data_IF_775009800311
#
_entry.id   IF_775009800311
#
_cell.length_a   1.000
_cell.length_b   1.000
_cell.length_c   1.000
_cell.angle_alpha   90.00
_cell.angle_beta   90.00
_cell.angle_gamma   90.00
#
_symmetry.space_group_name_H-M   'P 1'
#
loop_
_entity.id
_entity.type
_entity.pdbx_description
1 polymer ?
#
# COMPACT_ATOMS: atom_id res chain seq x y z
N UNK A 1 2.76 -20.28 -7.93
CA UNK A 1 2.38 -19.70 -6.34
C UNK A 1 2.05 -18.50 -6.50
N UNK A 2 0.52 -18.04 -6.33
CA UNK A 2 0.04 -16.89 -6.26
C UNK A 2 0.24 -16.42 -5.27
N UNK A 3 0.83 -14.35 -5.30
CA UNK A 3 1.49 -13.73 -4.00
C UNK A 3 0.34 -12.51 -4.51
N UNK A 4 -0.72 -12.44 -3.32
CA UNK A 4 -1.32 -11.47 -3.44
C UNK A 4 -0.92 -9.58 -2.50
N UNK A 5 -0.58 -8.98 -2.95
CA UNK A 5 -0.44 -7.55 -1.98
C UNK A 5 -1.47 -6.42 -2.23
N UNK A 6 -1.75 -5.33 -1.42
CA UNK A 6 -2.45 -4.18 -1.70
C UNK A 6 -1.69 -2.89 -1.35
N UNK A 7 -2.11 -2.08 -1.14
CA UNK A 7 -2.10 -0.54 -1.44
C UNK A 7 -0.70 -0.64 -0.42
N UNK A 8 -0.51 -0.86 0.97
CA UNK A 8 0.48 -0.94 1.59
C UNK A 8 1.92 -1.36 0.81
N UNK A 9 1.66 -2.38 0.11
CA UNK A 9 2.91 -2.88 -1.14
C UNK A 9 2.96 -1.93 -1.80
N UNK A 10 2.53 -1.00 -2.61
CA UNK A 10 2.51 -0.37 -3.54
C UNK A 10 3.03 0.93 -3.11
N UNK A 11 2.66 1.72 -2.00
CA UNK A 11 3.23 2.50 -1.02
C UNK A 11 4.82 2.38 -0.40
N UNK A 12 5.02 1.40 -0.05
CA UNK A 12 6.42 0.56 -0.13
C UNK A 12 7.00 1.49 -0.88
N UNK A 13 6.97 0.69 -2.00
CA UNK A 13 8.16 0.91 -3.66
C UNK A 13 8.00 2.33 -3.66
N UNK A 14 6.72 2.85 -3.82
CA UNK A 14 6.73 4.27 -4.30
C UNK A 14 7.11 5.12 -3.54
N UNK A 15 7.62 4.76 -2.04
CA UNK A 15 7.82 6.09 -1.23
C UNK A 15 9.28 6.24 -0.60
N UNK A 16 9.76 4.61 -1.09
CA UNK A 16 10.78 3.78 -0.70
C UNK A 16 11.68 3.89 1.09
N UNK A 17 9.44 3.65 1.19
CA UNK A 17 9.73 3.14 2.76
C UNK A 17 10.63 1.64 3.74
N UNK A 18 10.65 1.55 4.95
CA UNK A 18 11.54 0.39 5.45
C UNK A 18 11.14 -0.74 5.02
N UNK A 19 10.14 -1.50 4.61
CA UNK A 19 9.72 -2.66 3.70
C UNK A 19 10.16 -2.33 1.74
N UNK A 20 11.05 -1.30 1.61
CA UNK A 20 10.78 -1.42 -0.38
C UNK A 20 11.59 -2.29 -0.74
N UNK A 21 12.97 -2.68 -0.04
CA UNK A 21 13.59 -3.62 -0.50
C UNK A 21 13.23 -5.04 -0.33
N UNK A 22 12.38 -5.38 0.21
CA UNK A 22 11.84 -6.82 0.65
C UNK A 22 10.21 -6.57 -0.57
N UNK A 23 9.98 -5.57 -0.58
CA UNK A 23 8.86 -5.42 -1.92
C UNK A 23 9.43 -5.70 -3.42
N UNK A 24 10.59 -5.16 -3.26
CA UNK A 24 11.01 -4.69 -4.70
C UNK A 24 11.72 -5.98 -5.03
N UNK A 25 12.13 -7.11 -4.54
CA UNK A 25 12.93 -8.63 -4.03
C UNK A 25 11.59 -9.48 -4.66
N UNK A 26 10.35 -9.06 -3.82
CA UNK A 26 9.04 -10.13 -4.20
C UNK A 26 8.37 -9.59 -5.83
N UNK A 27 8.38 -8.20 -5.95
CA UNK A 27 8.76 -7.28 -7.52
C UNK A 27 9.58 -8.59 -8.66
N UNK A 28 11.05 -8.70 -8.42
CA UNK A 28 12.05 -9.33 -8.64
C UNK A 28 11.79 -10.39 -8.83
N UNK A 29 10.95 -11.52 -8.11
CA UNK A 29 10.63 -12.83 -8.44
C UNK A 29 9.25 -12.63 -9.76
N UNK A 30 8.14 -11.69 -9.21
CA UNK A 30 7.24 -11.95 -10.41
C UNK A 30 7.76 -11.41 -11.50
N UNK A 31 8.42 -10.95 -11.83
CA UNK A 31 9.12 -10.29 -13.49
C UNK A 31 10.27 -11.95 -13.84
N UNK A 32 10.62 -12.29 -13.13
CA UNK A 32 10.85 -13.49 -13.52
C UNK A 32 10.28 -14.96 -13.64
N UNK A 33 9.10 -14.59 -13.69
CA UNK A 33 7.76 -15.24 -13.76
C UNK A 33 7.69 -16.73 -12.68
N UNK A 34 8.68 -16.52 -11.58
CA UNK A 34 8.99 -17.22 -10.58
C UNK A 34 7.48 -17.68 -9.77
N UNK A 35 7.04 -16.17 -9.58
CA UNK A 35 5.51 -16.36 -8.66
C UNK A 35 4.70 -15.40 -9.47
N UNK A 36 3.17 -15.62 -9.47
CA UNK A 36 2.42 -14.92 -10.05
C UNK A 36 2.23 -13.41 -9.18
N UNK A 37 2.01 -12.45 -9.27
CA UNK A 37 1.99 -11.50 -8.51
C UNK A 37 0.59 -10.70 -8.49
N UNK A 38 -0.64 -10.33 -7.83
CA UNK A 38 -1.85 -10.44 -7.78
C UNK A 38 -2.22 -9.17 -7.12
N UNK A 39 -2.42 -7.99 -7.84
CA UNK A 39 -2.82 -6.75 -6.78
C UNK A 39 -4.68 -6.35 -7.16
N UNK A 40 -5.20 -6.15 -6.37
CA UNK A 40 -6.57 -5.57 -6.62
C UNK A 40 -6.59 -4.41 -7.60
N UNK A 41 -7.49 -3.76 -8.50
CA UNK A 41 -7.24 -2.89 -9.09
C UNK A 41 -7.42 -1.58 -8.28
N UNK A 42 -8.33 -1.66 -7.26
CA UNK A 42 -8.10 -0.63 -6.45
C UNK A 42 -7.13 -0.27 -5.45
N UNK A 43 -6.40 -0.96 -5.43
CA UNK A 43 -5.02 -0.80 -4.42
C UNK A 43 -3.76 -0.24 -5.52
N UNK A 44 -3.99 -0.24 -6.50
CA UNK A 44 -3.64 0.92 -7.35
C UNK A 44 -3.46 2.18 -7.40
N UNK A 45 -4.97 2.69 -7.39
CA UNK A 45 -6.13 3.76 -7.36
C UNK A 45 -5.58 4.29 -5.95
N UNK A 46 -5.96 3.73 -5.20
CA UNK A 46 -5.61 4.40 -3.64
C UNK A 46 -4.36 4.87 -3.65
N UNK A 47 -3.34 4.81 -3.43
CA UNK A 47 -1.73 5.68 -3.17
C UNK A 47 -2.02 7.17 -3.85
N UNK A 48 -2.74 7.00 -5.17
CA UNK A 48 -2.59 8.45 -5.65
C UNK A 48 -3.58 9.73 -4.34
N UNK A 49 -4.35 8.78 -3.72
CA UNK A 49 -5.39 9.76 -2.95
C UNK A 49 -4.73 9.78 -1.55
N UNK A 50 -4.11 8.62 -0.82
CA UNK A 50 -3.15 8.97 0.26
C UNK A 50 -2.02 9.92 0.26
N UNK A 51 -1.75 10.14 -1.11
CA UNK A 51 -0.38 11.09 -1.53
C UNK A 51 -0.95 12.19 -1.97
N UNK A 52 -2.27 12.84 -2.31
CA UNK A 52 -2.97 13.82 -2.13
C UNK A 52 -3.35 14.24 -0.80
N UNK A 53 -3.78 13.45 -0.28
CA UNK A 53 -4.24 13.72 1.40
C UNK A 53 -2.78 14.17 1.97
N UNK A 54 -1.66 13.61 1.87
CA UNK A 54 -0.44 14.34 2.73
C UNK A 54 -0.03 15.33 2.27
N UNK A 55 0.53 15.40 0.87
CA UNK A 55 0.23 16.71 0.55
C UNK A 55 -0.37 17.68 0.88
N UNK A 56 -2.13 17.99 0.82
CA UNK A 56 -2.65 18.56 1.37
C UNK A 56 -2.39 19.43 3.19
N UNK A 57 -2.03 18.04 4.25
CA UNK A 57 -1.66 18.04 5.54
C UNK A 57 -0.28 18.78 5.69
N UNK A 58 0.38 18.35 4.62
CA UNK A 58 1.82 19.28 4.94
C UNK A 58 1.78 20.91 4.19
N UNK A 59 0.94 21.19 3.15
CA UNK A 59 0.94 22.55 2.72
C UNK A 59 0.06 23.15 3.25
N UNK A 60 -0.75 22.63 4.48
CA UNK A 60 -1.61 23.49 5.82
C UNK A 60 -0.78 23.54 6.93
N UNK A 61 0.08 22.84 6.94
CA UNK A 61 1.24 22.89 7.92
C UNK A 61 2.07 24.05 7.81
N UNK A 62 2.06 24.02 6.87
CA UNK A 62 3.48 24.97 5.81
C UNK A 62 3.06 26.32 6.34
N UNK A 63 1.54 26.56 6.20
CA UNK A 63 0.54 27.60 6.03
C UNK A 63 0.43 28.30 7.73
N UNK A 64 0.50 27.23 8.40
CA UNK A 64 0.02 27.45 9.46
C UNK A 64 1.17 28.04 10.48
N UNK A 65 2.58 27.32 10.17
CA UNK A 65 4.08 27.43 10.85
C UNK A 65 4.47 28.68 10.43
N UNK A 66 4.67 29.07 9.11
CA UNK A 66 4.39 30.48 8.53
C UNK A 66 3.78 31.80 9.27
N UNK A 67 2.69 31.46 9.26
CA UNK A 67 1.73 32.19 10.21
C UNK A 67 2.16 32.70 11.60
N UNK A 68 2.23 31.42 12.33
CA UNK A 68 3.15 31.58 13.61
C UNK A 68 4.42 32.16 13.62
N UNK A 69 5.09 31.81 13.08
CA UNK A 69 6.57 32.69 13.24
C UNK A 69 6.94 34.03 12.57
N UNK A 70 5.74 34.20 11.63
CA UNK A 70 5.19 36.04 10.96
C UNK A 70 5.09 36.62 12.56
N UNK A 71 4.36 36.20 13.42
CA UNK A 71 3.87 36.90 14.39
C UNK A 71 5.04 36.36 15.57
N UNK A 72 5.78 35.39 15.72
CA UNK A 72 6.56 35.73 16.82
C UNK A 72 7.52 36.29 15.94
N UNK A 73 8.09 36.52 14.52
CA UNK A 73 9.15 37.71 14.12
C UNK A 73 8.82 38.95 14.40
N UNK A 74 8.00 39.55 14.94
CA UNK A 74 6.92 41.48 15.32
C UNK A 74 8.02 40.96 16.95
N UNK A 75 8.19 40.18 17.35
CA UNK A 75 8.88 40.42 18.73
C UNK A 75 10.66 40.60 18.47
N UNK A 76 10.99 41.46 19.34
CA UNK A 76 12.76 41.38 19.10
C UNK A 76 13.73 40.43 19.24
N UNK A 77 12.93 39.08 20.43
CA UNK A 77 14.03 38.10 20.54
C UNK A 77 13.94 37.01 19.45
N UNK A 78 12.84 37.28 18.39
CA UNK A 78 12.40 36.26 17.72
C UNK A 78 12.46 36.55 16.23
N UNK A 79 13.36 37.92 16.06
CA UNK A 79 13.18 38.35 14.74
C UNK A 79 14.00 37.41 13.77
N UNK A 80 15.09 36.40 14.25
CA UNK A 80 15.90 35.39 13.50
C UNK A 80 15.13 34.13 13.42
N UNK A 81 14.12 34.22 13.38
CA UNK A 81 13.79 32.64 13.23
C UNK A 81 13.31 32.21 11.87
N UNK A 82 12.88 33.34 11.42
CA UNK A 82 12.19 32.98 9.78
C UNK A 82 13.07 32.41 8.73
N UNK A 83 14.66 32.44 8.70
CA UNK A 83 15.35 31.90 7.74
C UNK A 83 15.47 30.38 7.94
N UNK A 84 15.62 30.17 8.78
CA UNK A 84 15.37 28.37 8.77
C UNK A 84 14.39 27.67 8.04
N UNK A 85 12.74 28.49 8.19
CA UNK A 85 11.54 28.03 7.70
C UNK A 85 11.77 27.47 6.51
N UNK A 86 12.13 28.66 5.79
CA UNK A 86 12.18 28.45 4.15
C UNK A 86 12.87 27.45 3.71
N UNK A 87 14.02 26.93 4.15
CA UNK A 87 14.45 25.50 3.78
C UNK A 87 13.95 24.19 4.13
N UNK A 88 12.86 24.27 5.15
CA UNK A 88 12.02 23.18 4.97
C UNK A 88 10.89 23.09 4.46
N UNK A 89 10.39 24.07 4.45
CA UNK A 89 9.06 24.24 3.63
C UNK A 89 9.42 23.41 2.03
N UNK A 90 10.67 24.10 1.42
CA UNK A 90 11.35 23.90 0.41
C UNK A 90 11.37 21.96 0.24
N UNK A 91 11.74 21.61 1.70
CA UNK A 91 12.02 20.28 1.35
C UNK A 91 9.89 19.45 1.61
N UNK A 92 9.40 20.06 2.28
CA UNK A 92 7.95 19.51 2.35
C UNK A 92 7.43 19.87 0.77
N UNK A 93 7.83 21.07 0.14
CA UNK A 93 6.89 21.29 -1.48
C UNK A 93 7.54 19.98 -2.02
N UNK A 94 8.93 19.67 -2.40
CA UNK A 94 9.99 18.99 -3.29
C UNK A 94 9.28 17.29 -3.12
N UNK A 95 9.47 17.20 -2.03
CA UNK A 95 8.50 15.66 -1.66
C UNK A 95 7.14 15.25 -2.06
N UNK A 96 6.51 16.47 -2.43
CA UNK A 96 5.21 16.16 -2.74
C UNK A 96 5.25 15.66 -4.35
N UNK A 97 6.00 15.99 -5.13
CA UNK A 97 6.25 16.03 -6.31
C UNK A 97 7.14 14.19 -6.41
N UNK A 98 8.20 14.51 -6.16
CA UNK A 98 8.76 13.00 -6.07
C UNK A 98 8.09 11.60 -5.66
N UNK A 99 7.22 11.97 -4.36
CA UNK A 99 6.32 10.92 -4.04
C UNK A 99 4.90 10.70 -5.59
N UNK A 100 4.45 11.96 -5.95
CA UNK A 100 3.72 11.64 -6.99
C UNK A 100 4.32 10.82 -8.22
N UNK A 101 5.57 11.56 -8.43
CA UNK A 101 5.93 10.17 -9.92
C UNK A 101 6.73 8.84 -8.94
N UNK A 102 7.23 8.59 -8.17
CA UNK A 102 7.14 7.44 -7.67
C UNK A 102 5.95 6.59 -7.60
N UNK A 103 5.16 7.11 -7.38
CA UNK A 103 3.41 6.32 -7.44
C UNK A 103 3.49 6.15 -8.85
N UNK A 104 3.18 7.14 -9.87
CA UNK A 104 3.33 6.86 -11.37
C UNK A 104 4.27 5.74 -11.78
N UNK A 105 5.08 5.60 -11.00
CA UNK A 105 6.47 4.96 -12.01
C UNK A 105 6.62 3.63 -11.03
N UNK A 106 6.30 3.40 -10.06
CA UNK A 106 5.53 2.02 -9.14
C UNK A 106 4.55 1.14 -9.48
N UNK A 107 3.29 1.82 -9.95
CA UNK A 107 1.99 1.28 -10.91
C UNK A 107 2.66 1.02 -11.69
N UNK A 108 3.18 1.87 -12.88
CA UNK A 108 3.17 1.30 -14.33
C UNK A 108 4.31 -0.22 -14.04
N UNK A 109 5.60 -0.24 -13.19
CA UNK A 109 5.80 -1.32 -13.22
C UNK A 109 5.24 -2.09 -12.60
N UNK A 110 4.32 -1.90 -12.00
CA UNK A 110 3.26 -3.08 -11.25
C UNK A 110 2.00 -3.66 -12.71
N UNK A 111 1.90 -2.48 -13.17
CA UNK A 111 1.18 -2.64 -14.66
C UNK A 111 1.55 -3.89 -15.53
N UNK A 112 3.11 -3.48 -15.81
CA UNK A 112 4.22 -4.74 -16.93
C UNK A 112 3.92 -5.91 -16.02
N UNK A 113 3.94 -6.21 -14.78
CA UNK A 113 4.52 -7.51 -14.13
C UNK A 113 3.37 -7.81 -13.40
N UNK A 114 2.46 -7.59 -13.06
CA UNK A 114 1.83 -8.01 -11.95
C UNK A 114 0.15 -8.57 -12.60
N UNK A 115 -0.49 -9.69 -12.62
CA UNK A 115 -1.78 -9.97 -12.51
C UNK A 115 -2.89 -8.83 -11.99
N UNK A 116 -3.59 -7.39 -12.25
CA UNK A 116 -4.63 -6.81 -11.62
C UNK A 116 -5.76 -7.46 -11.68
N UNK A 117 -6.33 -7.25 -10.52
CA UNK A 117 -8.01 -8.05 -10.06
C UNK A 117 -8.53 -7.10 -10.69
N UNK A 118 -9.60 -6.63 -11.70
CA UNK A 118 -10.55 -6.18 -12.15
C UNK A 118 -11.80 -5.87 -11.07
N UNK A 119 -12.30 -4.66 -10.38
CA UNK A 119 -13.01 -4.50 -9.64
C UNK A 119 -14.65 -4.48 -10.63
N UNK A 120 -15.42 -5.35 -10.55
CA UNK A 120 -16.15 -5.80 -10.64
C UNK A 120 -17.62 -5.57 -9.72
N UNK A 121 -19.20 -5.06 -10.58
CA UNK A 121 -20.16 -5.35 -9.39
C UNK A 121 -20.42 -6.43 -8.27
N UNK A 122 -19.57 -7.66 -8.65
CA UNK A 122 -20.20 -9.06 -7.77
C UNK A 122 -19.07 -8.79 -6.80
N UNK A 123 -17.38 -8.00 -6.98
CA UNK A 123 -16.56 -7.81 -5.89
C UNK A 123 -17.01 -6.09 -5.37
N UNK A 124 -18.20 -5.38 -5.84
CA UNK A 124 -18.17 -4.71 -4.66
C UNK A 124 -19.58 -5.32 -4.08
N UNK A 125 -20.46 -6.10 -4.68
CA UNK A 125 -21.59 -6.39 -3.32
C UNK A 125 -21.16 -7.38 -2.18
N UNK A 126 -19.76 -8.30 -2.74
CA UNK A 126 -19.41 -8.91 -1.95
C UNK A 126 -18.58 -7.92 -0.55
N UNK A 127 -18.29 -6.80 -0.75
CA UNK A 127 -17.36 -6.37 0.02
C UNK A 127 -18.50 -5.21 0.58
N UNK A 128 -19.78 -5.11 0.57
CA UNK A 128 -20.89 -5.02 1.36
C UNK A 128 -21.05 -5.85 2.53
N UNK A 129 -21.16 -7.16 2.14
CA UNK A 129 -21.13 -8.22 3.17
C UNK A 129 -20.10 -7.86 3.80
N UNK A 130 -19.02 -8.04 3.51
CA UNK A 130 -17.38 -8.72 3.93
C UNK A 130 -17.47 -7.40 5.16
N UNK A 131 -17.99 -5.83 4.73
CA UNK A 131 -18.01 -4.57 5.48
C UNK A 131 -18.77 -5.18 6.83
N UNK A 132 -19.94 -6.01 6.74
CA UNK A 132 -21.13 -5.74 7.75
C UNK A 132 -20.57 -7.06 8.34
N UNK A 133 -19.72 -7.96 7.59
CA UNK A 133 -19.36 -9.27 8.59
C UNK A 133 -17.83 -9.35 9.87
N UNK A 134 -17.41 -8.18 9.01
CA UNK A 134 -15.87 -8.21 10.02
C UNK A 134 -15.85 -6.85 10.47
N UNK A 135 -16.63 -5.67 10.50
CA UNK A 135 -16.80 -4.39 10.70
C UNK A 135 -15.91 -3.61 10.55
N UNK A 136 -14.99 -3.91 8.99
CA UNK A 136 -14.23 -3.55 8.39
C UNK A 136 -14.43 -2.36 7.62
N UNK A 137 -13.19 -1.10 7.31
CA UNK A 137 -13.85 -0.44 5.93
C UNK A 137 -14.06 -0.64 4.90
N UNK A 138 -14.42 -0.01 4.13
CA UNK A 138 -14.95 -0.24 2.96
C UNK A 138 -14.28 -0.12 1.95
N UNK A 139 -12.81 0.33 2.28
CA UNK A 139 -11.93 0.09 1.12
C UNK A 139 -10.83 -0.89 1.44
N UNK A 140 -10.83 -1.72 2.54
CA UNK A 140 -10.15 -2.75 2.81
C UNK A 140 -11.45 -4.52 2.67
N UNK A 141 -12.68 -3.61 3.09
CA UNK A 141 -13.52 -4.82 2.40
C UNK A 141 -13.41 -5.05 0.98
N UNK A 142 -13.15 -4.12 -0.25
CA UNK A 142 -13.10 -3.73 -1.39
C UNK A 142 -11.81 -4.65 -1.57
N UNK A 143 -10.66 -4.73 -0.87
CA UNK A 143 -9.41 -5.43 -1.16
C UNK A 143 -9.56 -6.73 -0.85
N UNK A 144 -10.18 -7.10 0.59
CA UNK A 144 -10.14 -8.73 0.63
C UNK A 144 -11.33 -9.31 -0.27
N UNK A 145 -12.39 -8.50 -0.41
CA UNK A 145 -13.58 -9.39 -1.96
C UNK A 145 -12.82 -9.54 -2.98
N UNK A 146 -11.72 -8.52 -3.50
CA UNK A 146 -10.99 -9.06 -4.97
C UNK A 146 -9.96 -10.09 -4.60
N UNK A 147 -9.80 -10.21 -3.60
CA UNK A 147 -8.44 -11.46 -3.51
C UNK A 147 -9.53 -12.81 -3.29
N UNK A 148 -10.62 -12.67 -2.38
CA UNK A 148 -11.57 -13.67 -2.41
C UNK A 148 -12.16 -14.06 -3.75
N UNK A 149 -12.52 -13.32 -4.43
CA UNK A 149 -12.95 -13.69 -5.54
C UNK A 149 -11.93 -13.94 -6.40
N UNK A 150 -10.55 -13.62 -6.67
CA UNK A 150 -9.65 -14.66 -7.27
C UNK A 150 -9.07 -15.33 -7.22
N UNK A 151 -9.26 -15.80 -5.63
CA UNK A 151 -8.50 -17.00 -4.97
C UNK A 151 -9.86 -18.03 -5.71
N UNK A 152 -11.08 -17.56 -5.49
CA UNK A 152 -12.41 -18.92 -5.84
C UNK A 152 -12.28 -19.02 -7.64
N UNK A 153 -12.06 -18.32 -8.43
CA UNK A 153 -12.05 -18.44 -9.58
C UNK A 153 -10.90 -19.06 -10.55
N UNK A 154 -9.76 -18.73 -9.77
CA UNK A 154 -8.36 -19.12 -10.63
C UNK A 154 -7.51 -20.31 -9.31
N UNK A 155 -8.44 -20.88 -8.12
CA UNK A 155 -7.74 -21.84 -7.26
C UNK A 155 -6.35 -21.85 -7.18
N UNK A 156 -5.37 -21.35 -7.35
CA UNK A 156 -4.06 -21.24 -7.39
C UNK A 156 -3.56 -22.89 -6.21
N UNK A 157 -3.00 -23.99 -6.60
CA UNK A 157 -2.53 -24.49 -5.41
C UNK A 157 -1.42 -24.25 -4.37
N UNK A 158 -0.56 -23.36 -5.11
CA UNK A 158 -0.57 -22.31 -3.26
C UNK A 158 -0.29 -21.01 -3.12
N UNK A 159 -0.88 -20.00 -2.25
CA UNK A 159 -1.00 -18.68 -2.51
C UNK A 159 -0.46 -17.81 -1.09
N UNK A 160 -0.48 -16.57 -1.17
CA UNK A 160 -0.02 -16.08 0.15
C UNK A 160 -0.86 -14.48 -0.12
N UNK A 161 -1.27 -13.74 1.20
CA UNK A 161 -1.68 -12.25 1.11
C UNK A 161 -0.97 -11.83 2.07
N UNK A 162 -0.32 -11.03 1.43
CA UNK A 162 0.57 -9.61 2.22
C UNK A 162 0.21 -8.35 2.39
N UNK A 163 0.11 -8.08 3.77
CA UNK A 163 -0.71 -6.98 4.02
C UNK A 163 -0.09 -6.42 5.46
N UNK A 164 0.18 -5.09 5.25
CA UNK A 164 0.49 -4.45 6.89
C UNK A 164 -0.24 -4.74 7.81
N UNK A 165 -1.49 -4.28 7.12
CA UNK A 165 -3.15 -3.77 7.99
C UNK A 165 -2.92 -4.96 8.79
N UNK A 166 -2.59 -5.22 9.64
CA UNK A 166 -3.14 -6.76 10.60
C UNK A 166 -3.87 -5.98 11.50
N UNK A 167 -4.27 -5.03 11.98
CA UNK A 167 -4.96 -4.75 12.28
C UNK A 167 -6.52 -4.94 11.72
N UNK A 168 -7.09 -4.87 10.71
CA UNK A 168 -8.27 -5.20 9.95
C UNK A 168 -8.17 -6.28 9.38
N UNK A 169 -6.98 -7.02 8.89
CA UNK A 169 -6.94 -8.26 8.16
C UNK A 169 -6.16 -9.24 9.16
N UNK A 170 -5.43 -9.26 10.40
CA UNK A 170 -5.03 -10.12 11.09
C UNK A 170 -6.30 -10.68 12.37
N UNK A 171 -7.64 -10.86 11.72
CA UNK A 171 -8.42 -11.41 12.48
C UNK A 171 -8.52 -13.32 12.19
N UNK A 172 -8.93 -13.94 12.80
CA UNK A 172 -8.84 -15.54 13.14
C UNK A 172 -10.06 -16.08 11.31
N UNK A 173 -11.30 -14.92 11.67
CA UNK A 173 -12.11 -15.75 10.74
C UNK A 173 -11.92 -15.16 8.96
N UNK A 174 -10.94 -13.98 8.98
CA UNK A 174 -10.51 -13.53 7.41
C UNK A 174 -9.06 -14.93 7.66
N UNK A 175 -8.55 -15.12 8.20
CA UNK A 175 -7.56 -16.21 7.93
C UNK A 175 -8.02 -16.93 7.90
N UNK A 176 -8.95 -17.92 8.32
CA UNK A 176 -10.24 -19.18 7.80
C UNK A 176 -10.59 -18.88 6.49
N UNK A 177 -11.32 -17.52 6.45
CA UNK A 177 -11.45 -17.83 4.99
C UNK A 177 -10.55 -18.01 3.82
N UNK A 178 -9.78 -17.20 3.77
CA UNK A 178 -8.54 -17.48 3.16
C UNK A 178 -7.76 -18.81 2.89
N UNK A 179 -7.59 -19.71 4.40
CA UNK A 179 -7.32 -21.09 4.34
C UNK A 179 -7.88 -21.88 3.66
N UNK A 180 -9.10 -21.65 3.41
CA UNK A 180 -10.03 -22.40 2.77
C UNK A 180 -9.46 -22.75 1.55
N UNK A 181 -9.13 -21.57 0.63
CA UNK A 181 -8.32 -21.32 -0.35
C UNK A 181 -7.01 -21.73 -0.63
N UNK A 182 -6.45 -22.53 0.49
CA UNK A 182 -4.88 -22.57 0.50
C UNK A 182 -4.33 -21.28 0.33
N UNK A 183 -4.44 -20.35 1.00
CA UNK A 183 -4.36 -18.75 1.01
C UNK A 183 -3.65 -18.27 2.31
N UNK A 184 -2.27 -18.20 2.56
CA UNK A 184 -1.76 -17.92 4.12
C UNK A 184 -1.67 -16.52 3.73
N UNK A 185 -2.01 -15.72 5.04
CA UNK A 185 -1.66 -14.65 5.51
C UNK A 185 -0.84 -13.93 6.04
N UNK A 186 0.22 -13.07 5.82
CA UNK A 186 1.55 -12.20 6.03
C UNK A 186 1.48 -10.77 6.58
N UNK A 187 1.66 -10.46 7.78
CA UNK A 187 1.20 -9.48 8.59
C UNK A 187 2.97 -8.61 8.45
N UNK A 188 3.42 -9.47 8.03
CA UNK A 188 4.99 -8.53 7.29
C UNK A 188 5.43 -9.12 6.13
N UNK A 189 6.20 -7.82 5.43
CA UNK A 189 6.79 -8.48 3.77
C UNK A 189 7.59 -9.43 3.96
N UNK A 190 8.73 -9.23 5.43
CA UNK A 190 9.83 -10.16 5.03
C UNK A 190 9.23 -11.73 5.71
N UNK A 191 8.47 -11.85 6.62
CA UNK A 191 7.89 -13.17 6.17
C UNK A 191 6.95 -13.82 5.40
N UNK A 192 6.66 -13.17 4.72
CA UNK A 192 6.08 -13.46 3.03
C UNK A 192 7.03 -13.58 2.24
N UNK A 193 8.07 -12.79 2.01
CA UNK A 193 9.40 -13.10 1.24
C UNK A 193 9.97 -14.07 1.38
N UNK A 194 10.47 -14.78 2.58
CA UNK A 194 11.05 -16.23 3.44
C UNK A 194 10.30 -17.44 2.74
N UNK A 195 8.68 -16.56 3.09
CA UNK A 195 7.74 -18.29 2.45
C UNK A 195 7.69 -18.38 1.32
N UNK A 196 8.15 -17.29 0.47
CA UNK A 196 7.66 -17.43 -1.17
C UNK A 196 9.36 -17.74 -1.69
N UNK A 197 10.19 -17.38 -1.04
CA UNK A 197 11.65 -18.18 -1.63
C UNK A 197 12.05 -19.71 -0.96
N UNK A 198 11.60 -20.30 -0.16
CA UNK A 198 11.27 -21.24 0.43
C UNK A 198 10.03 -22.48 -0.25
N UNK A 199 9.19 -21.90 -1.41
CA UNK A 199 8.44 -22.54 -2.02
C UNK A 199 8.94 -22.37 -3.32
N UNK A 200 9.67 -21.35 -3.99
CA UNK A 200 10.33 -21.08 -4.97
C UNK A 200 11.30 -21.91 -5.56
N UNK A 201 12.64 -22.08 -4.37
CA UNK A 201 13.60 -22.84 -4.54
C UNK A 201 13.33 -24.40 -4.60
N UNK A 202 12.27 -25.08 -4.02
CA UNK A 202 12.03 -26.70 -4.57
C UNK A 202 11.66 -26.70 -5.47
N UNK A 203 11.75 -26.24 -6.74
CA UNK A 203 11.75 -26.37 -8.12
C UNK A 203 12.99 -26.33 -9.03
#
# INVERSE_FOLDING_TARGET
MTVYVETNFVLELSLQQEDCDTCADIMKLASQGLVVLAVPAFSLAEPHVAILGKEKARTQLSRDLRNQLRDLGRSKPHRAVPASFDALAAVLAASAQSERDGVRDTVSDILRTANVISLDNNILKSALDIQVEFGMSGQDAVVLASVLAHLDAHRPIKSCFLNRNTKDFDDPDIREKLEKYGCRFFGKFEQGLRYISAQTSSR
#
